data_IF_298227429843
#
_entry.id   IF_298227429843
#
_cell.length_a   1.000
_cell.length_b   1.000
_cell.length_c   1.000
_cell.angle_alpha   90.00
_cell.angle_beta   90.00
_cell.angle_gamma   90.00
#
_symmetry.space_group_name_H-M   'P 1'
#
loop_
_entity.id
_entity.type
_entity.pdbx_description
1 polymer ?
#
# COMPACT_ATOMS: atom_id res chain seq x y z
N UNK A 1 20.84 6.06 42.38
CA UNK A 1 22.18 6.48 41.15
C UNK A 1 21.32 5.73 40.05
N UNK A 2 21.00 6.88 39.49
CA UNK A 2 20.09 6.35 37.79
C UNK A 2 20.69 6.18 36.82
N UNK A 3 20.37 5.10 35.67
CA UNK A 3 19.99 5.31 34.17
C UNK A 3 20.94 5.20 33.70
N UNK A 4 21.91 4.58 33.16
CA UNK A 4 22.29 4.39 31.51
C UNK A 4 21.39 5.11 30.34
N UNK A 5 21.93 5.27 29.86
CA UNK A 5 20.75 6.14 28.72
C UNK A 5 20.63 5.43 27.53
N UNK A 6 20.08 4.69 26.90
CA UNK A 6 20.03 3.87 25.61
C UNK A 6 20.14 4.75 24.84
N UNK A 7 20.82 4.85 23.43
CA UNK A 7 21.06 5.40 22.68
C UNK A 7 20.05 4.78 21.77
N UNK A 8 19.14 5.94 22.07
CA UNK A 8 17.82 6.09 20.84
C UNK A 8 18.29 7.05 19.36
N UNK A 9 19.08 6.18 18.69
CA UNK A 9 19.17 5.90 17.45
C UNK A 9 18.63 6.82 15.96
N UNK A 10 18.96 7.87 15.74
CA UNK A 10 18.29 8.47 15.01
C UNK A 10 17.36 8.01 13.53
N UNK A 11 16.84 6.57 13.41
CA UNK A 11 15.76 5.84 12.74
C UNK A 11 14.15 6.19 13.08
N UNK A 12 13.91 6.64 14.24
CA UNK A 12 12.37 6.71 14.58
C UNK A 12 11.73 8.65 14.24
N UNK A 13 12.36 8.87 13.18
CA UNK A 13 11.25 10.19 12.52
C UNK A 13 11.60 10.25 11.18
N UNK A 14 11.54 8.83 10.70
CA UNK A 14 10.92 8.35 9.00
C UNK A 14 9.33 8.66 9.57
N UNK A 15 8.92 9.87 9.33
CA UNK A 15 7.35 9.43 9.07
C UNK A 15 6.41 8.59 8.39
N UNK A 16 6.39 7.59 8.92
CA UNK A 16 5.78 6.41 8.19
C UNK A 16 4.15 6.34 7.84
N UNK A 17 3.99 5.83 7.28
CA UNK A 17 1.95 5.81 6.55
C UNK A 17 2.01 4.39 7.26
N UNK A 18 0.54 4.69 7.69
CA UNK A 18 -0.06 3.92 8.60
C UNK A 18 -0.96 2.99 8.13
N UNK A 19 -1.14 1.74 7.92
CA UNK A 19 -1.67 0.77 7.28
C UNK A 19 -3.27 0.44 7.71
N UNK A 20 -4.36 0.01 7.17
CA UNK A 20 -5.35 -0.12 7.96
C UNK A 20 -4.85 -1.21 8.89
N UNK A 21 -3.95 -2.44 8.50
CA UNK A 21 -3.38 -3.43 9.58
C UNK A 21 -2.51 -3.15 10.75
N UNK A 22 -2.14 -1.25 11.20
CA UNK A 22 -2.14 -1.26 12.10
C UNK A 22 -0.34 -1.01 12.68
N UNK A 23 0.01 -1.67 11.46
CA UNK A 23 1.79 -0.89 11.28
C UNK A 23 1.79 0.17 10.08
N UNK A 24 3.22 1.09 10.58
CA UNK A 24 3.60 1.72 9.36
C UNK A 24 4.86 1.05 8.59
N UNK A 25 4.92 1.90 7.77
CA UNK A 25 5.82 1.62 6.52
C UNK A 25 6.09 2.75 5.87
N UNK A 26 7.03 2.69 5.13
CA UNK A 26 7.85 3.45 4.56
C UNK A 26 7.18 4.08 3.08
N UNK A 27 6.87 5.15 2.69
CA UNK A 27 6.12 5.59 1.15
C UNK A 27 6.34 4.59 0.15
N UNK A 28 7.23 4.28 0.05
CA UNK A 28 7.72 2.84 -0.89
C UNK A 28 7.04 1.77 -0.63
N UNK A 29 7.23 1.09 0.55
CA UNK A 29 6.50 -0.29 1.00
C UNK A 29 5.04 0.26 0.95
N UNK A 30 4.62 1.49 1.37
CA UNK A 30 2.91 1.57 1.57
C UNK A 30 2.55 1.59 -0.29
N UNK A 31 3.29 2.12 -1.38
CA UNK A 31 2.72 2.12 -2.53
C UNK A 31 2.86 1.18 -2.68
N UNK A 32 3.34 -0.09 -2.41
CA UNK A 32 3.60 -1.32 -3.34
C UNK A 32 2.39 -2.29 -2.27
N UNK A 33 2.08 -2.32 -1.16
CA UNK A 33 1.42 -2.69 -0.19
C UNK A 33 -0.04 -2.33 -0.66
N UNK A 34 -0.20 -1.02 -0.81
CA UNK A 34 -1.74 -0.31 -0.68
C UNK A 34 -2.46 -0.57 -2.39
N UNK A 35 -1.83 -0.32 -3.21
CA UNK A 35 -1.62 -0.59 -4.39
C UNK A 35 -2.31 -1.79 -5.03
N UNK A 36 -1.43 -2.71 -4.67
CA UNK A 36 -2.08 -4.38 -4.82
C UNK A 36 -2.96 -4.58 -3.98
N UNK A 37 -3.43 -3.92 -2.72
CA UNK A 37 -4.62 -4.10 -2.18
C UNK A 37 -6.18 -3.11 -2.57
N UNK A 38 -5.32 -2.18 -3.21
CA UNK A 38 -6.45 -1.22 -4.04
C UNK A 38 -7.12 -2.24 -5.25
N UNK A 39 -6.32 -2.96 -5.63
CA UNK A 39 -6.09 -4.08 -6.76
C UNK A 39 -7.28 -5.14 -6.43
N UNK A 40 -6.74 -6.19 -5.10
CA UNK A 40 -7.64 -7.26 -4.88
C UNK A 40 -9.08 -6.59 -4.61
N UNK A 41 -9.38 -5.60 -3.99
CA UNK A 41 -10.57 -4.72 -3.47
C UNK A 41 -11.57 -4.86 -4.39
N UNK A 42 -10.84 -4.74 -5.94
CA UNK A 42 -11.87 -4.61 -7.08
C UNK A 42 -12.80 -6.18 -7.28
N UNK A 43 -13.99 -6.53 -7.86
CA UNK A 43 -14.98 -7.37 -7.84
C UNK A 43 -14.48 -7.85 -9.04
N UNK A 44 -14.59 -9.57 -9.68
CA UNK A 44 -14.18 -10.18 -9.87
C UNK A 44 -14.55 -9.67 -11.73
N UNK A 45 -15.88 -9.28 -12.21
CA UNK A 45 -15.82 -8.95 -13.16
C UNK A 45 -15.41 -7.20 -13.56
N UNK A 46 -14.31 -6.76 -12.78
CA UNK A 46 -13.53 -5.94 -13.02
C UNK A 46 -12.35 -6.59 -13.57
N UNK A 47 -11.84 -7.54 -14.05
CA UNK A 47 -10.89 -8.94 -14.66
C UNK A 47 -11.45 -9.05 -16.23
N UNK A 48 -10.88 -9.64 -17.14
CA UNK A 48 -11.02 -9.99 -18.01
C UNK A 48 -11.58 -11.45 -17.84
N UNK A 49 -11.08 -12.74 -16.79
CA UNK A 49 -11.34 -13.70 -16.64
C UNK A 49 -11.35 -13.42 -15.35
N UNK A 50 -12.22 -14.96 -14.42
CA UNK A 50 -11.63 -15.12 -12.82
C UNK A 50 -9.85 -15.54 -12.72
N UNK A 51 -8.91 -16.50 -13.52
CA UNK A 51 -8.13 -16.79 -13.43
C UNK A 51 -7.30 -15.54 -13.56
N UNK A 52 -7.38 -14.97 -14.59
CA UNK A 52 -6.57 -13.51 -14.99
C UNK A 52 -6.00 -12.47 -13.75
N UNK A 53 -7.20 -12.41 -12.61
CA UNK A 53 -7.15 -11.63 -11.58
C UNK A 53 -5.83 -12.49 -10.56
N UNK A 54 -5.26 -11.54 -10.21
CA UNK A 54 -4.02 -11.66 -9.59
C UNK A 54 -4.22 -12.42 -8.10
N UNK A 55 -3.54 -12.63 -7.49
CA UNK A 55 -3.58 -12.63 -5.64
C UNK A 55 -2.52 -11.24 -5.25
N UNK A 56 -2.65 -11.53 -4.09
CA UNK A 56 -2.07 -10.37 -3.25
C UNK A 56 -1.04 -11.85 -1.96
N UNK A 57 0.03 -11.13 -2.15
CA UNK A 57 1.05 -11.89 -0.82
C UNK A 57 0.88 -10.94 0.12
N UNK A 58 0.74 -11.20 1.24
CA UNK A 58 0.90 -10.20 2.26
C UNK A 58 2.12 -10.56 2.92
N UNK A 59 3.01 -10.88 2.87
CA UNK A 59 3.92 -11.19 3.27
C UNK A 59 4.81 -10.36 2.40
N UNK A 60 5.11 -10.29 1.20
CA UNK A 60 5.36 -8.90 0.12
C UNK A 60 5.24 -7.63 -0.07
N UNK A 61 3.82 -7.43 0.07
CA UNK A 61 3.19 -6.63 -0.15
C UNK A 61 2.89 -6.69 -2.31
N UNK A 62 2.74 -7.80 -2.89
CA UNK A 62 2.77 -7.89 -4.07
C UNK A 62 1.72 -8.46 -4.59
N UNK A 63 1.35 -8.36 -5.83
CA UNK A 63 0.59 -9.03 -6.68
C UNK A 63 1.10 -10.01 -7.20
N UNK A 64 0.76 -11.48 -7.37
CA UNK A 64 1.28 -12.88 -7.84
C UNK A 64 -0.28 -13.30 -8.66
N UNK A 65 0.79 -13.97 -9.82
CA UNK A 65 -0.51 -15.00 -10.55
C UNK A 65 0.12 -16.31 -10.25
N UNK A 66 -1.01 -16.58 -10.00
CA UNK A 66 -0.96 -18.51 -9.63
C UNK A 66 -0.99 -19.53 -9.99
N UNK A 67 -0.88 -18.80 -11.75
CA UNK A 67 -0.18 -20.22 -13.34
C UNK A 67 0.95 -19.98 -13.28
N UNK A 68 1.42 -18.73 -13.79
CA UNK A 68 2.87 -18.88 -14.21
C UNK A 68 3.93 -18.46 -12.96
N UNK A 69 3.28 -18.38 -11.42
CA UNK A 69 4.29 -17.99 -10.02
C UNK A 69 4.84 -17.44 -9.97
N UNK A 70 4.71 -16.00 -11.10
CA UNK A 70 5.29 -15.20 -11.22
C UNK A 70 4.36 -13.83 -10.10
N UNK A 71 5.88 -13.38 -9.44
CA UNK A 71 5.23 -11.85 -8.99
C UNK A 71 5.36 -10.44 -9.30
N UNK A 72 4.16 -9.58 -8.78
CA UNK A 72 4.86 -8.19 -9.65
C UNK A 72 4.44 -7.00 -9.10
N UNK A 73 5.05 -6.30 -9.25
CA UNK A 73 4.59 -4.87 -8.46
C UNK A 73 3.45 -3.91 -9.29
N UNK A 74 2.49 -4.18 -8.23
CA UNK A 74 0.99 -2.77 -8.15
C UNK A 74 1.18 -1.23 -8.45
N UNK A 75 2.16 -1.48 -9.53
CA UNK A 75 2.71 0.15 -10.14
C UNK A 75 1.37 0.75 -10.44
N UNK A 76 0.59 1.61 -10.23
CA UNK A 76 -0.09 2.30 -10.58
C UNK A 76 0.16 3.39 -12.37
N UNK A 77 1.70 3.74 -12.10
CA UNK A 77 2.11 4.88 -12.84
C UNK A 77 2.85 4.18 -14.01
N UNK A 78 2.58 2.54 -14.72
CA UNK A 78 3.63 2.37 -15.35
C UNK A 78 2.09 0.86 -15.95
N UNK A 79 1.92 1.97 -17.40
CA UNK A 79 0.86 1.02 -17.74
C UNK A 79 0.44 0.41 -18.52
N UNK A 80 2.62 -0.17 -19.20
CA UNK A 80 2.49 -1.37 -20.22
C UNK A 80 2.83 -2.43 -18.58
N UNK A 81 3.03 -2.21 -17.46
CA UNK A 81 2.92 -3.58 -16.69
C UNK A 81 2.10 -4.61 -16.86
N UNK A 82 1.79 -5.55 -16.81
CA UNK A 82 1.01 -6.68 -17.01
C UNK A 82 -0.30 -6.59 -16.55
N UNK A 83 -0.16 -6.19 -15.04
CA UNK A 83 -1.46 -5.79 -14.02
C UNK A 83 -2.49 -5.16 -14.81
N UNK A 84 -2.06 -4.78 -15.94
CA UNK A 84 -2.82 -3.20 -16.94
C UNK A 84 -3.93 -4.69 -17.46
N UNK A 85 -3.70 -5.41 -17.98
CA UNK A 85 -4.11 -6.19 -19.11
C UNK A 85 -4.27 -7.25 -18.65
N UNK A 86 -4.95 -7.51 -16.91
CA UNK A 86 -6.02 -8.20 -16.37
C UNK A 86 -7.30 -7.45 -16.55
N UNK A 87 -7.06 -6.51 -16.55
CA UNK A 87 -8.39 -5.75 -16.42
C UNK A 87 -9.83 -5.43 -17.75
N UNK A 88 -11.13 -6.14 -17.32
CA UNK A 88 -11.28 -6.19 -18.11
C UNK A 88 -11.94 -4.85 -19.46
N UNK A 89 -11.79 -3.44 -18.84
CA UNK A 89 -11.85 -2.56 -19.33
C UNK A 89 -10.87 -1.21 -18.55
N UNK A 90 -10.56 0.12 -19.12
CA UNK A 90 -9.78 1.12 -19.22
C UNK A 90 -10.82 1.70 -17.88
N UNK A 91 -12.00 1.58 -17.72
CA UNK A 91 -12.79 1.96 -16.72
C UNK A 91 -11.73 1.73 -15.26
N UNK A 92 -12.10 0.31 -14.91
CA UNK A 92 -11.55 -0.54 -13.88
C UNK A 92 -9.95 -0.35 -13.69
N UNK A 93 -9.45 0.08 -14.31
CA UNK A 93 -8.03 0.05 -14.54
C UNK A 93 -7.87 2.02 -13.83
N UNK A 94 -8.44 2.87 -14.48
CA UNK A 94 -8.52 3.65 -13.62
C UNK A 94 -9.13 3.75 -12.21
N UNK A 95 -10.07 3.38 -12.06
CA UNK A 95 -10.44 3.13 -10.57
C UNK A 95 -9.57 2.37 -9.72
N UNK A 96 -8.80 1.91 -10.22
CA UNK A 96 -7.65 1.18 -9.04
C UNK A 96 -6.48 2.24 -9.04
N UNK A 97 -5.97 3.06 -10.26
CA UNK A 97 -5.06 3.83 -10.27
C UNK A 97 -5.50 5.04 -9.10
N UNK A 98 -6.84 5.36 -9.13
CA UNK A 98 -7.50 6.54 -8.67
C UNK A 98 -7.23 6.05 -6.93
N UNK A 99 -7.87 4.91 -6.46
CA UNK A 99 -7.61 4.27 -5.48
C UNK A 99 -6.42 4.47 -4.07
N UNK A 100 -5.64 3.97 -5.52
CA UNK A 100 -3.51 3.44 -5.36
C UNK A 100 -3.35 5.04 -4.70
N UNK A 101 -3.78 6.29 -5.74
CA UNK A 101 -3.14 7.54 -5.82
C UNK A 101 -3.96 7.87 -4.27
N UNK A 102 -5.27 8.05 -3.93
CA UNK A 102 -5.93 8.20 -2.95
C UNK A 102 -4.93 7.90 -1.93
N UNK A 103 -4.78 6.64 -1.88
CA UNK A 103 -4.06 6.47 -0.54
C UNK A 103 -2.21 6.83 -0.46
N UNK A 104 -2.08 7.19 -1.61
CA UNK A 104 -0.36 7.57 -1.34
C UNK A 104 -0.98 9.10 -1.06
N UNK A 105 -1.54 9.83 -1.83
CA UNK A 105 -1.88 11.17 -0.94
C UNK A 105 -2.03 11.23 0.67
N UNK A 106 -3.31 10.40 1.17
CA UNK A 106 -3.40 9.84 2.64
C UNK A 106 -1.92 9.75 3.30
N UNK A 107 -1.51 8.96 2.60
CA UNK A 107 0.46 8.51 3.30
C UNK A 107 1.17 10.12 3.46
N UNK A 108 0.97 10.86 1.99
CA UNK A 108 2.29 12.07 2.66
C UNK A 108 1.38 12.90 3.01
N UNK A 109 -0.25 13.18 3.68
CA UNK A 109 -1.03 13.92 4.55
C UNK A 109 0.15 13.13 5.83
N UNK A 110 -0.42 12.48 5.88
CA UNK A 110 0.41 11.70 7.41
C UNK A 110 1.60 11.92 7.50
N UNK A 111 2.51 12.09 6.61
CA UNK A 111 4.14 12.43 6.64
C UNK A 111 4.15 13.83 7.10
N UNK A 112 3.18 14.81 6.49
CA UNK A 112 3.39 16.13 6.65
C UNK A 112 2.33 16.74 8.30
N UNK A 113 1.54 16.00 8.53
CA UNK A 113 0.55 16.33 9.60
C UNK A 113 1.84 16.94 11.28
N UNK A 114 2.21 17.23 11.96
CA UNK A 114 2.74 17.58 13.17
C UNK A 114 2.03 16.71 14.01
N UNK A 115 3.70 15.65 14.54
CA UNK A 115 2.91 15.03 15.79
C UNK A 115 1.50 15.52 16.86
N UNK A 116 1.12 15.12 17.41
CA UNK A 116 0.07 15.72 18.46
C UNK A 116 0.86 15.40 19.62
N UNK A 117 0.83 16.91 20.17
CA UNK A 117 1.83 16.82 21.20
C UNK A 117 1.78 16.24 22.63
N UNK A 118 2.67 16.09 23.27
CA UNK A 118 3.49 14.47 24.35
C UNK A 118 1.69 14.75 25.10
N UNK A 119 1.49 13.42 25.29
CA UNK A 119 0.18 13.26 26.20
C UNK A 119 -1.48 12.96 26.08
N UNK A 120 -1.70 13.28 24.40
CA UNK A 120 -3.00 12.57 23.90
C UNK A 120 -3.14 11.63 23.09
N UNK A 121 -4.04 10.71 23.94
CA UNK A 121 -3.93 9.18 22.72
C UNK A 121 -4.38 9.52 21.01
N UNK A 122 -3.78 9.01 20.62
CA UNK A 122 -3.89 8.40 18.99
C UNK A 122 -5.71 8.05 19.48
N UNK A 123 -6.59 8.80 18.59
CA UNK A 123 -8.48 8.25 18.27
C UNK A 123 -8.04 6.76 17.83
N UNK A 124 -8.13 5.74 18.48
CA UNK A 124 -8.78 4.73 17.62
C UNK A 124 -10.14 4.84 16.98
N UNK A 125 -10.52 4.71 16.03
CA UNK A 125 -11.52 5.24 15.20
C UNK A 125 -11.70 3.95 14.74
#
# INVERSE_FOLDING_TARGET
MGGEGFSQNLTDNLARCRTERGFGLTLEDYKMDTCARCYIYLPSFAFVSYEKKLRYNPNTGMLYDVHTNTSCIADPDNTSHPVYDTFQSDLFARKWIACCRAALECCNKMQTDPLPPEGKPYFHF
#
